data_IF_721752687424
#
_entry.id   IF_721752687424
#
_cell.length_a   1.000
_cell.length_b   1.000
_cell.length_c   1.000
_cell.angle_alpha   90.00
_cell.angle_beta   90.00
_cell.angle_gamma   90.00
#
_symmetry.space_group_name_H-M   'P 1'
#
loop_
_entity.id
_entity.type
_entity.pdbx_description
1 polymer ?
#
# COMPACT_ATOMS: atom_id res chain seq x y z
N UNK A 1 0.14 3.46 -20.58
CA UNK A 1 0.37 3.99 -19.66
C UNK A 1 1.07 4.21 -18.11
N UNK A 2 0.95 3.29 -17.43
CA UNK A 2 1.84 3.10 -16.28
C UNK A 2 3.45 3.36 -16.40
N UNK A 3 3.87 2.58 -17.25
CA UNK A 3 5.61 3.79 -17.34
C UNK A 3 5.70 4.78 -17.63
N UNK A 4 4.96 5.30 -18.16
CA UNK A 4 4.71 7.01 -18.46
C UNK A 4 4.97 7.61 -17.21
N UNK A 5 3.78 7.40 -16.48
CA UNK A 5 3.85 7.94 -14.73
C UNK A 5 4.68 7.69 -14.18
N UNK A 6 4.94 6.77 -14.10
CA UNK A 6 6.20 5.97 -13.17
C UNK A 6 8.00 6.78 -13.82
N UNK A 7 7.64 7.00 -14.72
CA UNK A 7 8.95 8.07 -15.58
C UNK A 7 8.75 9.03 -15.49
N UNK A 8 7.62 9.90 -14.92
CA UNK A 8 7.33 11.17 -15.33
C UNK A 8 8.84 11.61 -14.15
N UNK A 9 9.23 13.00 -14.34
CA UNK A 9 10.34 13.72 -13.60
C UNK A 9 9.73 15.23 -13.64
N UNK A 10 8.41 15.40 -13.80
CA UNK A 10 7.43 16.41 -13.33
C UNK A 10 6.97 16.72 -12.42
N UNK A 11 7.21 16.86 -11.05
CA UNK A 11 6.54 16.45 -9.73
C UNK A 11 5.20 17.14 -10.07
N UNK A 12 4.88 18.36 -10.49
CA UNK A 12 3.30 18.47 -10.44
C UNK A 12 2.74 17.96 -11.41
N UNK A 13 3.33 17.86 -12.61
CA UNK A 13 2.20 16.99 -13.63
C UNK A 13 2.11 15.39 -13.35
N UNK A 14 2.88 14.88 -12.55
CA UNK A 14 2.38 13.46 -11.34
C UNK A 14 1.65 13.64 -10.54
N UNK A 15 1.52 14.94 -9.93
CA UNK A 15 0.60 14.83 -8.88
C UNK A 15 -1.04 15.07 -9.26
N UNK A 16 -0.62 15.98 -10.32
CA UNK A 16 -2.15 16.34 -11.07
C UNK A 16 -2.46 15.29 -12.19
N UNK A 17 -1.48 14.94 -12.53
CA UNK A 17 -1.99 13.28 -13.88
C UNK A 17 -2.62 12.03 -12.76
N UNK A 18 -2.22 11.64 -11.53
CA UNK A 18 -1.63 10.50 -11.36
C UNK A 18 -3.60 10.36 -10.89
N UNK A 19 -4.19 10.93 -9.82
CA UNK A 19 -5.45 10.80 -9.34
C UNK A 19 -6.82 10.78 -10.46
N UNK A 20 -6.21 11.47 -11.40
CA UNK A 20 -7.54 11.02 -12.82
C UNK A 20 -7.58 10.08 -13.14
N UNK A 21 -5.73 9.63 -13.46
CA UNK A 21 -5.72 8.38 -13.87
C UNK A 21 -6.12 7.59 -13.20
N UNK A 22 -6.09 6.74 -12.13
CA UNK A 22 -6.36 6.12 -11.08
C UNK A 22 -7.96 5.94 -11.52
N UNK A 23 -8.79 7.11 -11.01
CA UNK A 23 -10.43 7.45 -10.90
C UNK A 23 -10.86 6.62 -12.10
N UNK A 24 -10.12 6.91 -13.25
CA UNK A 24 -10.59 5.98 -14.66
C UNK A 24 -10.32 4.68 -15.03
N UNK A 25 -8.69 4.04 -14.16
CA UNK A 25 -9.04 2.67 -13.98
C UNK A 25 -9.71 1.99 -12.85
N UNK A 26 -9.98 3.00 -11.63
CA UNK A 26 -11.41 2.34 -11.23
C UNK A 26 -12.93 2.37 -11.34
N UNK A 27 -12.88 3.32 -12.59
CA UNK A 27 -14.35 3.29 -13.41
C UNK A 27 -14.39 1.94 -14.11
N UNK A 28 -13.56 2.09 -15.16
CA UNK A 28 -13.31 0.47 -15.23
C UNK A 28 -13.22 -0.48 -14.95
N UNK A 29 -12.79 -1.12 -13.97
CA UNK A 29 -12.71 -1.58 -12.40
C UNK A 29 -14.06 -2.06 -12.30
N UNK A 30 -14.83 -0.73 -11.99
CA UNK A 30 -16.76 -1.14 -11.28
C UNK A 30 -17.36 -1.61 -11.97
N UNK A 31 -16.65 -1.45 -14.04
CA UNK A 31 -17.94 -1.28 -14.80
C UNK A 31 -17.47 -2.99 -15.08
N UNK A 32 -17.20 -3.79 -14.28
CA UNK A 32 -17.32 -5.39 -14.32
C UNK A 32 -16.88 -6.09 -15.62
N UNK A 33 -14.92 -5.65 -15.95
CA UNK A 33 -14.26 -6.44 -16.69
C UNK A 33 -14.19 -7.78 -16.52
N UNK A 34 -13.54 -8.67 -17.97
CA UNK A 34 -13.64 -10.06 -17.97
C UNK A 34 -12.07 -10.28 -16.57
N UNK A 35 -12.33 -11.35 -16.17
CA UNK A 35 -11.10 -11.64 -15.17
C UNK A 35 -9.78 -11.00 -15.10
N UNK A 36 -9.33 -11.35 -16.41
CA UNK A 36 -7.93 -11.15 -16.89
C UNK A 36 -7.46 -9.84 -16.31
N UNK A 37 -8.31 -8.45 -17.21
CA UNK A 37 -8.29 -7.46 -16.86
C UNK A 37 -8.61 -6.53 -15.82
N UNK A 38 -9.18 -7.26 -15.37
CA UNK A 38 -9.64 -7.17 -13.31
C UNK A 38 -8.74 -7.29 -12.65
N UNK A 39 -8.00 -8.48 -12.69
CA UNK A 39 -6.55 -8.85 -12.01
C UNK A 39 -5.49 -7.50 -12.39
N UNK A 40 -5.59 -7.12 -13.36
CA UNK A 40 -4.51 -5.99 -14.28
C UNK A 40 -4.99 -4.87 -13.84
N UNK A 41 -6.33 -4.28 -13.76
CA UNK A 41 -6.64 -3.42 -12.89
C UNK A 41 -6.48 -3.26 -11.42
N UNK A 42 -7.06 -4.40 -10.61
CA UNK A 42 -6.47 -4.37 -9.11
C UNK A 42 -4.53 -3.98 -8.88
N UNK A 43 -4.09 -4.35 -10.04
CA UNK A 43 -2.39 -4.90 -9.64
C UNK A 43 -2.23 -3.19 -9.53
N UNK A 44 -2.75 -2.16 -10.77
CA UNK A 44 -2.75 -0.85 -11.19
C UNK A 44 -2.79 -0.36 -10.06
N UNK A 45 -4.03 -0.50 -9.79
CA UNK A 45 -4.78 0.62 -8.37
C UNK A 45 -4.26 0.49 -6.92
N UNK A 46 -4.03 -0.75 -7.04
CA UNK A 46 -2.69 -1.08 -5.74
C UNK A 46 -1.75 -0.21 -5.44
N UNK A 47 -0.66 -0.61 -6.69
CA UNK A 47 0.46 -0.12 -6.94
C UNK A 47 0.40 1.55 -6.88
N UNK A 48 -0.78 1.99 -7.75
CA UNK A 48 -0.87 3.44 -7.76
C UNK A 48 -1.47 4.29 -6.55
N UNK A 49 -2.34 3.79 -6.31
CA UNK A 49 -2.67 4.32 -4.40
C UNK A 49 -1.55 4.09 -3.65
N UNK A 50 -1.02 3.14 -3.14
CA UNK A 50 0.02 3.39 -2.17
C UNK A 50 0.87 4.33 -2.75
N UNK A 51 1.65 4.55 -4.18
CA UNK A 51 2.68 5.52 -4.39
C UNK A 51 2.13 7.12 -4.08
N UNK A 52 0.65 7.14 -5.21
CA UNK A 52 0.47 8.38 -5.14
C UNK A 52 0.46 8.69 -2.99
N UNK A 53 -0.09 7.42 -2.32
CA UNK A 53 -0.47 8.52 -1.10
C UNK A 53 0.79 8.84 -0.27
N UNK A 54 2.13 8.18 -0.42
CA UNK A 54 3.43 8.08 -0.09
C UNK A 54 4.37 9.53 -0.58
N UNK A 55 4.08 9.06 -2.31
CA UNK A 55 4.87 10.24 -2.66
C UNK A 55 4.25 11.98 -2.31
N UNK A 56 3.01 11.74 -2.20
CA UNK A 56 2.15 13.27 -2.53
C UNK A 56 1.49 13.50 -1.38
N UNK A 57 0.57 12.57 -0.81
CA UNK A 57 -0.44 12.85 0.10
C UNK A 57 0.30 13.09 1.95
N UNK A 58 1.11 11.88 1.78
CA UNK A 58 2.37 11.97 2.97
C UNK A 58 2.98 12.92 3.21
N UNK A 59 3.69 13.56 1.96
CA UNK A 59 4.51 14.49 1.90
C UNK A 59 3.62 15.63 2.51
N UNK A 60 2.10 16.46 2.08
CA UNK A 60 1.78 17.11 1.94
C UNK A 60 1.31 17.49 3.91
N UNK A 61 1.04 15.83 4.26
CA UNK A 61 0.57 15.93 5.55
C UNK A 61 1.90 16.36 6.57
N UNK A 62 3.44 16.31 6.32
CA UNK A 62 3.87 16.19 7.10
C UNK A 62 4.31 17.75 6.73
N UNK A 63 4.60 18.20 5.39
CA UNK A 63 4.72 19.75 5.79
C UNK A 63 3.93 20.92 6.31
N UNK A 64 2.17 19.88 6.69
CA UNK A 64 1.80 20.66 7.76
C UNK A 64 1.62 20.67 8.75
N UNK A 65 1.95 19.24 9.25
CA UNK A 65 2.81 19.18 10.45
C UNK A 65 3.55 19.58 11.08
N UNK A 66 4.92 20.19 9.92
CA UNK A 66 5.86 20.97 10.29
C UNK A 66 5.94 22.35 10.30
N UNK A 67 4.91 22.67 9.74
CA UNK A 67 4.58 24.11 9.71
C UNK A 67 3.32 24.50 10.96
N UNK A 68 3.00 23.35 11.41
CA UNK A 68 1.60 23.53 12.93
C UNK A 68 0.66 23.89 12.06
N UNK A 69 0.20 23.57 11.17
CA UNK A 69 -1.07 24.14 10.44
C UNK A 69 -1.73 22.84 10.74
N UNK A 70 -2.55 23.09 11.69
CA UNK A 70 -3.27 21.45 12.47
C UNK A 70 -4.41 21.52 11.12
N UNK A 71 -5.35 22.12 11.27
CA UNK A 71 -6.54 22.21 9.74
C UNK A 71 -6.10 21.37 8.96
N UNK A 72 -4.79 21.79 8.07
CA UNK A 72 -4.55 21.30 7.02
C UNK A 72 -4.18 19.83 7.23
N UNK A 73 -3.33 19.82 8.24
CA UNK A 73 -2.53 18.33 8.90
C UNK A 73 -4.01 17.26 9.19
N UNK A 74 -5.28 18.17 9.56
CA UNK A 74 -5.90 17.01 9.32
C UNK A 74 -6.84 16.52 8.60
N UNK A 75 -6.70 17.54 7.94
CA UNK A 75 -7.41 17.38 5.94
C UNK A 75 -6.38 16.53 5.43
N UNK A 76 -5.29 16.45 5.43
CA UNK A 76 -4.22 15.41 5.00
C UNK A 76 -3.97 14.27 5.23
N UNK A 77 -4.38 14.20 6.47
CA UNK A 77 -4.11 13.09 7.03
C UNK A 77 -5.28 12.18 6.85
N UNK A 78 -7.02 12.76 6.84
CA UNK A 78 -8.15 12.03 6.39
C UNK A 78 -7.70 11.80 5.09
N UNK A 79 -7.32 12.49 4.06
CA UNK A 79 -6.83 12.08 2.76
C UNK A 79 -6.21 10.64 2.53
N UNK A 80 -5.06 10.93 3.75
CA UNK A 80 -3.70 9.38 3.17
C UNK A 80 -4.22 8.40 4.21
N UNK A 81 -5.51 8.43 4.87
CA UNK A 81 -6.51 7.31 6.00
C UNK A 81 -7.18 6.79 4.45
N UNK A 82 -7.56 7.72 3.50
CA UNK A 82 -8.61 7.34 2.70
C UNK A 82 -8.07 6.19 0.82
N UNK A 83 -6.66 6.75 1.18
CA UNK A 83 -6.01 6.47 0.01
C UNK A 83 -4.77 5.47 0.47
N UNK A 84 -4.87 4.88 1.70
CA UNK A 84 -3.93 4.11 2.36
C UNK A 84 -4.83 3.18 2.25
N UNK A 85 -6.15 3.49 2.58
CA UNK A 85 -7.26 2.01 3.00
C UNK A 85 -7.49 1.31 1.26
N UNK A 86 -7.90 1.82 0.47
CA UNK A 86 -7.51 1.74 -1.16
C UNK A 86 -6.93 1.14 -1.48
N UNK A 87 -5.17 1.03 -1.05
CA UNK A 87 -4.26 0.65 -1.75
C UNK A 87 -4.39 -0.70 -0.59
N UNK A 88 -4.88 -1.06 0.73
CA UNK A 88 -4.80 -2.25 1.15
C UNK A 88 -5.74 -2.83 0.83
N UNK A 89 -6.89 -2.53 0.45
CA UNK A 89 -8.68 -3.40 -0.17
C UNK A 89 -8.09 -4.17 -1.52
N UNK A 90 -7.16 -2.99 -2.52
CA UNK A 90 -6.62 -3.80 -3.83
C UNK A 90 -5.81 -5.25 -3.59
N UNK A 91 -5.16 -4.62 -2.49
CA UNK A 91 -3.70 -5.55 -2.04
C UNK A 91 -4.46 -7.07 -1.35
N UNK A 92 -5.06 -6.61 -0.65
CA UNK A 92 -6.34 -7.90 -0.16
C UNK A 92 -6.76 -8.81 -1.26
N UNK A 93 -7.79 -8.16 -2.21
CA UNK A 93 -8.01 -8.93 -2.87
C UNK A 93 -7.01 -9.78 -3.66
N UNK A 94 -5.69 -9.17 -4.24
CA UNK A 94 -4.54 -10.03 -4.69
C UNK A 94 -4.18 -11.06 -3.99
N UNK A 95 -3.90 -10.63 -2.68
CA UNK A 95 -3.88 -12.25 -1.53
C UNK A 95 -4.75 -12.99 -1.70
N UNK A 96 -6.33 -12.46 -1.50
CA UNK A 96 -7.56 -13.54 -1.72
C UNK A 96 -8.47 -13.20 -0.67
N UNK A 97 -9.76 -13.74 -0.83
CA UNK A 97 -10.62 -13.64 0.32
C UNK A 97 -10.47 -13.70 1.93
N UNK A 98 -9.76 -14.54 2.12
CA UNK A 98 -9.25 -14.93 3.53
C UNK A 98 -8.49 -13.89 3.67
N UNK A 99 -7.52 -12.97 3.11
CA UNK A 99 -7.22 -12.19 3.63
C UNK A 99 -8.05 -10.66 3.82
N UNK A 100 -8.78 -10.65 3.06
CA UNK A 100 -9.97 -9.55 3.42
C UNK A 100 -11.15 -9.50 4.43
N UNK A 101 -11.17 -11.07 5.16
CA UNK A 101 -11.72 -11.30 6.12
C UNK A 101 -10.97 -11.18 7.05
N UNK A 102 -9.44 -11.59 7.29
CA UNK A 102 -9.36 -11.79 8.71
C UNK A 102 -7.95 -10.58 9.35
N UNK A 103 -7.85 -9.90 7.81
CA UNK A 103 -6.68 -8.92 8.18
C UNK A 103 -6.60 -8.22 9.53
N UNK A 104 -7.74 -7.52 9.98
CA UNK A 104 -8.10 -7.75 11.29
C UNK A 104 -8.84 -8.38 12.56
N UNK A 105 -8.79 -9.81 12.17
CA UNK A 105 -8.96 -10.66 13.05
C UNK A 105 -7.93 -11.06 14.03
N UNK A 106 -8.21 -12.41 14.65
CA UNK A 106 -7.41 -13.03 15.38
C UNK A 106 -5.54 -13.06 15.12
N UNK A 107 -4.94 -12.47 15.66
CA UNK A 107 -3.44 -12.17 15.60
C UNK A 107 -2.51 -14.00 14.75
N UNK A 108 -3.06 -14.87 15.58
CA UNK A 108 -2.73 -16.18 15.35
C UNK A 108 -3.24 -16.44 13.74
N UNK A 109 -4.80 -15.91 13.49
CA UNK A 109 -4.81 -16.70 12.00
C UNK A 109 -4.52 -15.89 11.10
N UNK A 110 -4.04 -14.21 10.95
CA UNK A 110 -2.96 -13.31 10.57
C UNK A 110 -1.74 -14.06 10.62
N UNK A 111 -0.82 -14.74 11.36
CA UNK A 111 0.07 -14.56 11.18
C UNK A 111 0.29 -16.26 10.40
N UNK A 112 -0.40 -17.02 10.45
CA UNK A 112 -0.89 -18.19 9.73
C UNK A 112 -1.09 -18.25 8.28
N UNK A 113 -1.71 -16.82 7.55
CA UNK A 113 -2.05 -16.41 5.78
C UNK A 113 -0.37 -16.09 6.03
N UNK A 114 0.12 -14.83 6.80
CA UNK A 114 1.47 -14.25 6.30
C UNK A 114 2.31 -15.67 6.32
N UNK A 115 2.60 -16.18 6.92
CA UNK A 115 3.42 -17.77 6.50
C UNK A 115 3.18 -18.58 5.51
N UNK A 116 1.94 -19.00 5.09
CA UNK A 116 1.31 -19.28 3.94
C UNK A 116 1.89 -18.55 2.68
N UNK A 117 2.03 -17.15 2.65
CA UNK A 117 1.93 -16.12 1.39
C UNK A 117 3.71 -16.25 0.57
N UNK A 118 2.98 -17.48 -0.52
CA UNK A 118 4.69 -17.44 -1.52
C UNK A 118 4.92 -16.28 -2.66
N UNK A 119 5.74 -16.45 -3.05
CA UNK A 119 6.65 -15.40 -3.96
C UNK A 119 5.24 -15.51 -5.27
N UNK A 120 4.20 -15.47 -5.35
CA UNK A 120 3.31 -15.59 -6.59
C UNK A 120 2.67 -13.96 -5.78
N UNK A 121 2.33 -14.20 -4.68
CA UNK A 121 1.66 -12.88 -3.70
C UNK A 121 3.03 -12.02 -3.08
N UNK A 122 3.75 -12.13 -3.46
CA UNK A 122 5.12 -11.18 -2.73
C UNK A 122 4.66 -9.67 -2.75
N UNK A 123 4.49 -8.97 -4.12
CA UNK A 123 4.19 -7.63 -4.35
C UNK A 123 2.75 -7.43 -3.38
N UNK A 124 1.74 -7.93 -3.48
CA UNK A 124 0.42 -7.86 -2.84
C UNK A 124 0.85 -7.83 -1.35
N UNK A 125 1.76 -8.82 -0.68
CA UNK A 125 2.07 -9.00 0.75
C UNK A 125 2.78 -7.52 0.96
N UNK A 126 3.75 -6.85 -0.12
CA UNK A 126 4.40 -5.73 0.54
C UNK A 126 3.70 -4.59 0.58
N UNK A 127 2.69 -4.22 -0.36
CA UNK A 127 1.68 -3.39 -0.60
C UNK A 127 0.90 -3.28 0.51
N UNK A 128 0.22 -4.58 0.74
CA UNK A 128 -0.77 -4.37 2.00
C UNK A 128 0.19 -4.12 3.31
N UNK A 129 1.00 -4.53 3.84
CA UNK A 129 2.28 -4.28 4.86
C UNK A 129 2.54 -3.12 4.80
N UNK A 130 2.50 -2.06 3.80
CA UNK A 130 2.72 -0.80 3.83
C UNK A 130 1.68 0.15 4.16
N UNK A 131 0.38 -0.11 3.22
CA UNK A 131 -0.69 0.64 3.36
C UNK A 131 -0.77 0.18 4.49
N UNK A 132 -1.20 -0.89 5.60
CA UNK A 132 -1.45 -1.01 6.80
C UNK A 132 -0.27 -0.47 8.03
N UNK A 133 0.63 -0.22 7.37
CA UNK A 133 1.78 0.81 8.28
C UNK A 133 1.27 2.12 8.39
N UNK A 134 1.03 2.88 7.05
CA UNK A 134 0.58 4.00 6.65
C UNK A 134 -0.32 4.36 7.27
N UNK A 135 -1.61 3.02 7.50
CA UNK A 135 -2.83 3.32 8.19
C UNK A 135 -2.98 3.61 9.73
N UNK A 136 -1.75 2.88 10.58
CA UNK A 136 -0.88 3.09 11.94
C UNK A 136 -0.80 4.30 11.96
N UNK A 137 0.25 4.35 11.17
CA UNK A 137 1.00 6.17 11.41
C UNK A 137 0.03 7.44 11.51
N UNK A 138 -1.61 7.33 10.31
CA UNK A 138 -2.33 8.33 10.27
C UNK A 138 -3.41 8.27 11.34
N UNK A 139 -3.23 6.94 12.67
CA UNK A 139 -4.20 6.68 13.22
C UNK A 139 -3.53 6.32 14.71
N UNK A 140 -2.68 6.86 15.25
CA UNK A 140 -1.85 6.02 16.19
C UNK A 140 -2.74 6.48 17.80
N UNK A 141 -3.28 7.65 17.52
CA UNK A 141 -4.56 7.52 18.55
C UNK A 141 -5.66 6.67 18.92
N UNK A 142 -5.76 6.04 18.15
CA UNK A 142 -6.22 4.28 17.82
C UNK A 142 -5.84 3.27 18.55
N UNK A 143 -5.75 3.09 19.36
CA UNK A 143 -4.96 1.76 20.09
C UNK A 143 -5.43 0.48 19.72
N UNK A 144 -6.58 0.13 19.18
CA UNK A 144 -6.60 -1.19 17.93
C UNK A 144 -6.04 -0.89 16.75
N UNK A 145 -5.29 0.29 16.59
CA UNK A 145 -4.18 0.47 15.27
C UNK A 145 -2.97 0.08 15.54
N UNK A 146 -2.42 0.49 16.75
CA UNK A 146 -0.98 0.24 17.49
C UNK A 146 -0.79 -1.47 17.67
N UNK A 147 -1.83 -1.59 17.59
CA UNK A 147 -1.67 -3.47 18.07
C UNK A 147 -1.58 -4.20 16.67
N UNK A 148 -1.72 -3.55 15.65
CA UNK A 148 -1.31 -3.81 14.32
C UNK A 148 0.15 -4.04 13.86
N UNK A 149 0.73 -3.07 14.71
CA UNK A 149 2.03 -2.82 14.65
C UNK A 149 3.26 -3.91 14.68
N UNK A 150 2.85 -5.19 15.22
CA UNK A 150 3.30 -6.10 14.97
C UNK A 150 3.11 -7.23 13.75
N UNK A 151 1.74 -7.00 13.19
CA UNK A 151 1.17 -7.38 12.21
C UNK A 151 2.35 -7.12 10.59
N UNK A 152 2.15 -5.93 10.87
CA UNK A 152 2.50 -4.94 9.60
C UNK A 152 4.55 -5.48 9.44
N UNK A 153 4.91 -5.89 10.49
CA UNK A 153 6.91 -6.14 11.03
C UNK A 153 6.42 -7.53 10.18
N UNK A 154 5.48 -8.47 10.71
CA UNK A 154 5.44 -10.01 10.55
C UNK A 154 5.22 -10.01 8.88
N UNK A 155 4.15 -8.86 8.16
CA UNK A 155 4.49 -9.00 6.79
C UNK A 155 5.44 -8.74 5.97
N UNK A 156 6.03 -7.57 6.28
CA UNK A 156 7.24 -7.13 5.74
C UNK A 156 8.60 -7.73 6.04
N UNK A 157 8.95 -8.76 7.30
CA UNK A 157 9.55 -9.68 7.29
C UNK A 157 9.77 -11.02 6.25
N UNK A 158 8.05 -11.06 6.14
CA UNK A 158 7.90 -12.58 5.03
C UNK A 158 8.28 -12.08 3.79
N UNK A 159 7.98 -10.81 3.10
CA UNK A 159 8.35 -10.59 2.29
C UNK A 159 10.13 -10.67 1.89
N UNK A 160 10.51 -10.09 3.07
CA UNK A 160 12.62 -10.26 2.76
C UNK A 160 12.85 -11.49 2.90
N UNK A 161 11.92 -12.55 3.68
CA UNK A 161 12.61 -14.13 3.87
C UNK A 161 11.71 -14.70 1.98
N UNK A 162 10.68 -14.40 1.73
CA UNK A 162 10.85 -14.67 0.12
C UNK A 162 11.41 -14.31 -1.07
N UNK A 163 12.19 -12.81 -1.02
CA UNK A 163 13.45 -12.17 -1.73
C UNK A 163 14.47 -13.04 -1.53
N UNK A 164 14.89 -13.59 -0.01
CA UNK A 164 16.20 -14.24 -0.03
C UNK A 164 15.58 -15.82 -0.39
N UNK A 165 14.93 -16.14 -0.33
CA UNK A 165 15.10 -17.40 -0.88
C UNK A 165 14.77 -17.76 -2.75
N UNK A 166 13.91 -16.54 -3.38
CA UNK A 166 13.99 -16.43 -4.55
C UNK A 166 15.13 -15.55 -5.07
N UNK A 167 16.07 -15.41 -4.54
CA UNK A 167 17.23 -14.97 -5.08
C UNK A 167 17.11 -13.43 -5.52
N UNK A 168 16.15 -12.82 -5.02
CA UNK A 168 15.88 -11.40 -6.08
C UNK A 168 16.92 -10.63 -6.42
N UNK A 169 17.39 -10.11 -7.30
CA UNK A 169 18.52 -9.12 -7.49
C UNK A 169 17.91 -7.99 -7.08
N UNK A 170 18.77 -7.16 -6.12
CA UNK A 170 18.86 -6.08 -5.48
C UNK A 170 18.92 -4.86 -6.50
N UNK A 171 19.06 -4.86 -7.85
CA UNK A 171 18.53 -3.82 -8.91
C UNK A 171 16.96 -4.05 -9.16
N UNK A 172 16.26 -5.08 -8.85
CA UNK A 172 14.85 -5.12 -9.15
C UNK A 172 13.96 -3.88 -8.64
N UNK A 173 13.19 -3.52 -9.48
CA UNK A 173 11.88 -2.63 -8.70
C UNK A 173 11.51 -3.13 -7.36
N UNK A 174 11.41 -2.54 -6.21
CA UNK A 174 10.67 -3.11 -5.22
C UNK A 174 11.85 -3.41 -4.21
N UNK A 175 12.56 -4.13 -4.39
CA UNK A 175 13.75 -4.79 -3.83
C UNK A 175 14.08 -4.36 -2.35
N UNK A 176 14.30 -2.83 -2.37
CA UNK A 176 14.82 -2.38 -1.42
C UNK A 176 13.30 -1.71 -0.49
N UNK A 177 12.41 -1.37 -1.06
CA UNK A 177 10.97 -1.34 -0.54
C UNK A 177 10.88 -2.08 1.26
N UNK A 178 11.04 -3.14 1.19
CA UNK A 178 11.05 -3.81 2.66
C UNK A 178 11.40 -3.57 3.35
N UNK A 179 13.01 -3.24 3.22
CA UNK A 179 14.07 -2.94 4.42
C UNK A 179 13.69 -1.32 4.33
N UNK A 180 13.47 -0.65 3.85
CA UNK A 180 12.79 0.95 3.90
C UNK A 180 11.88 0.62 5.15
N UNK A 181 10.65 -0.26 4.27
CA UNK A 181 9.22 -0.48 5.23
C UNK A 181 9.82 -0.13 7.15
N UNK A 182 10.52 -1.63 6.50
CA UNK A 182 10.62 -1.88 8.05
C UNK A 182 11.39 -1.42 8.72
N UNK A 183 12.41 -0.21 8.64
CA UNK A 183 13.14 0.88 9.23
C UNK A 183 12.12 2.24 9.65
N UNK A 184 10.80 2.11 8.76
CA UNK A 184 9.73 3.05 9.33
C UNK A 184 8.92 2.75 10.57
N UNK A 185 8.69 1.59 11.08
CA UNK A 185 8.18 0.74 11.99
C UNK A 185 8.58 0.98 13.47
#
# INVERSE_FOLDING_TARGET
AQPSLQMEADYELARQAIPGALKTVEGFWVAGPPESARKRFEKILMEGYCQYGTAFVEDDWEVAKFAKDLPAAEYHNARATNIFTRCLNYALRGLGSRWQKEIFGETDVVNKLIKETGSGQRLHLLFAGQALGSLVNHNLTRVEMLSLIGTVEAMITRVIEIDTKSGLPANKAHAALPHIALGMI
#
